data_IF_071987080188
#
_entry.id   IF_071987080188
#
_cell.length_a   1.000
_cell.length_b   1.000
_cell.length_c   1.000
_cell.angle_alpha   90.00
_cell.angle_beta   90.00
_cell.angle_gamma   90.00
#
_symmetry.space_group_name_H-M   'P 1'
#
loop_
_entity.id
_entity.type
_entity.pdbx_description
1 polymer ?
#
# COMPACT_ATOMS: atom_id res chain seq x y z
N UNK A 1 64.75 -14.08 -9.91
CA UNK A 1 65.52 -14.12 -7.89
C UNK A 1 64.87 -12.87 -7.56
N UNK A 2 64.09 -12.78 -6.51
CA UNK A 2 63.74 -13.75 -5.91
C UNK A 2 62.38 -12.75 -4.86
N UNK A 3 60.91 -13.13 -4.70
CA UNK A 3 60.25 -13.26 -3.80
C UNK A 3 59.94 -11.58 -3.22
N UNK A 4 59.18 -10.59 -3.77
CA UNK A 4 57.90 -9.88 -3.05
C UNK A 4 56.69 -10.59 -2.42
N UNK A 5 57.05 -11.79 -2.34
CA UNK A 5 55.42 -12.29 -1.26
C UNK A 5 55.88 -12.67 0.13
N UNK A 6 55.59 -11.54 0.87
CA UNK A 6 55.68 -11.25 2.35
C UNK A 6 54.32 -10.62 2.71
N UNK A 7 53.38 -11.80 2.23
CA UNK A 7 52.03 -11.40 3.61
C UNK A 7 52.05 -11.10 4.92
N UNK A 8 52.79 -9.58 5.47
CA UNK A 8 52.29 -9.54 6.39
C UNK A 8 51.22 -9.95 7.55
N UNK A 9 51.33 -11.49 7.71
CA UNK A 9 50.75 -12.44 8.72
C UNK A 9 50.86 -11.49 9.87
N UNK A 10 49.55 -10.65 10.21
CA UNK A 10 48.96 -10.56 11.39
C UNK A 10 49.16 -10.96 12.80
N UNK A 11 50.56 -11.44 13.13
CA UNK A 11 50.35 -12.18 14.38
C UNK A 11 49.72 -11.94 15.39
N UNK A 12 48.56 -12.63 16.02
CA UNK A 12 48.04 -12.83 16.98
C UNK A 12 48.88 -12.81 18.16
N UNK A 13 48.89 -11.98 19.00
CA UNK A 13 49.89 -12.22 20.25
C UNK A 13 49.39 -13.43 20.87
N UNK A 14 49.73 -14.19 20.96
CA UNK A 14 49.63 -15.42 22.02
C UNK A 14 50.27 -15.25 23.21
N UNK A 15 49.36 -14.78 24.42
CA UNK A 15 50.20 -14.39 25.30
C UNK A 15 49.99 -15.67 25.95
N UNK A 16 51.51 -15.96 26.18
CA UNK A 16 52.03 -17.35 27.08
C UNK A 16 51.94 -17.01 28.33
N UNK A 17 50.89 -17.62 29.46
CA UNK A 17 51.18 -17.16 30.57
C UNK A 17 51.04 -18.88 31.40
N UNK A 18 51.81 -19.13 31.98
CA UNK A 18 52.09 -20.65 32.43
C UNK A 18 51.02 -20.77 33.79
N UNK A 19 50.68 -21.96 33.41
CA UNK A 19 49.77 -23.04 34.02
C UNK A 19 49.92 -23.02 35.62
N UNK A 20 49.08 -22.42 36.29
CA UNK A 20 48.70 -22.68 37.90
C UNK A 20 47.38 -22.18 38.23
N UNK A 21 46.78 -23.24 38.58
CA UNK A 21 45.18 -23.13 39.07
C UNK A 21 44.27 -22.72 38.23
N UNK A 22 43.53 -23.63 37.72
CA UNK A 22 42.31 -23.52 37.48
C UNK A 22 41.19 -22.67 37.77
N UNK A 23 40.95 -21.67 37.18
CA UNK A 23 40.03 -20.42 37.69
C UNK A 23 39.17 -20.56 36.51
N UNK A 24 38.17 -20.86 36.44
CA UNK A 24 37.22 -20.44 35.49
C UNK A 24 36.67 -19.61 35.09
N UNK A 25 37.70 -18.23 35.40
CA UNK A 25 37.61 -17.05 35.14
C UNK A 25 38.79 -16.51 33.54
N UNK A 26 39.33 -17.63 33.36
CA UNK A 26 40.16 -17.70 32.40
C UNK A 26 39.55 -19.02 30.71
N UNK A 27 38.60 -19.36 31.27
CA UNK A 27 37.70 -20.00 30.05
C UNK A 27 37.55 -18.57 29.14
N UNK A 28 37.97 -18.69 28.37
CA UNK A 28 37.43 -17.92 26.66
C UNK A 28 36.11 -18.59 26.11
N UNK A 29 35.39 -18.06 26.71
CA UNK A 29 33.76 -18.38 26.52
C UNK A 29 33.59 -18.23 25.17
N UNK A 30 33.39 -19.64 24.42
CA UNK A 30 32.55 -19.79 22.98
C UNK A 30 31.77 -19.25 22.36
N UNK A 31 30.92 -18.85 23.50
CA UNK A 31 29.66 -17.88 22.81
C UNK A 31 30.08 -16.92 21.87
N UNK A 32 30.82 -16.50 21.73
CA UNK A 32 31.30 -15.36 20.44
C UNK A 32 32.06 -16.44 19.41
N UNK A 33 32.43 -17.59 19.08
CA UNK A 33 33.29 -18.49 18.50
C UNK A 33 31.84 -18.83 17.74
N UNK A 34 30.82 -18.82 17.48
CA UNK A 34 29.47 -18.90 16.71
C UNK A 34 28.91 -17.57 16.34
N UNK A 35 29.10 -16.35 17.15
CA UNK A 35 29.16 -15.07 16.85
C UNK A 35 30.05 -14.56 15.56
N UNK A 36 31.39 -14.57 15.90
CA UNK A 36 32.53 -14.58 15.04
C UNK A 36 32.25 -15.45 13.58
N UNK A 37 32.40 -16.43 13.81
CA UNK A 37 31.90 -17.76 12.53
C UNK A 37 30.64 -16.94 12.07
N UNK A 38 30.03 -16.42 12.32
CA UNK A 38 28.72 -15.78 11.42
C UNK A 38 28.95 -15.07 11.11
N UNK A 39 29.82 -13.84 11.75
CA UNK A 39 30.38 -12.15 11.35
C UNK A 39 31.06 -12.41 10.13
N UNK A 40 32.33 -13.29 10.10
CA UNK A 40 32.97 -14.29 8.79
C UNK A 40 32.22 -14.49 8.05
N UNK A 41 31.12 -15.11 8.53
CA UNK A 41 30.10 -16.13 7.18
C UNK A 41 29.41 -14.68 6.44
N UNK A 42 29.06 -14.13 7.42
CA UNK A 42 27.85 -12.78 6.87
C UNK A 42 28.99 -11.41 5.79
N UNK A 43 29.94 -11.63 6.70
CA UNK A 43 30.58 -10.66 5.53
C UNK A 43 31.34 -11.01 4.02
N UNK A 44 31.67 -12.23 4.16
CA UNK A 44 31.67 -13.17 3.01
C UNK A 44 30.78 -12.65 2.31
N UNK A 45 29.72 -13.01 2.73
CA UNK A 45 28.09 -13.43 2.02
C UNK A 45 28.14 -11.53 1.71
N UNK A 46 28.16 -10.39 2.10
CA UNK A 46 28.13 -9.31 2.13
C UNK A 46 29.25 -9.11 1.04
N UNK A 47 30.40 -9.51 0.79
CA UNK A 47 31.16 -9.65 -0.07
C UNK A 47 30.60 -9.75 -1.47
N UNK A 48 30.23 -11.04 -1.13
CA UNK A 48 29.43 -12.03 -2.43
C UNK A 48 28.02 -11.99 -2.99
N UNK A 49 27.78 -10.98 -2.18
CA UNK A 49 26.20 -10.25 -2.09
C UNK A 49 26.33 -9.20 -3.80
N UNK A 50 25.61 -9.97 -4.72
CA UNK A 50 25.65 -9.51 -5.76
C UNK A 50 24.76 -8.22 -5.98
N UNK A 51 24.86 -6.95 -5.92
CA UNK A 51 23.91 -5.96 -6.15
C UNK A 51 23.05 -6.15 -7.38
N UNK A 52 23.29 -6.60 -8.08
CA UNK A 52 22.29 -6.94 -9.22
C UNK A 52 22.23 -8.28 -10.02
N UNK A 53 20.80 -9.28 -9.95
CA UNK A 53 20.74 -10.16 -10.64
C UNK A 53 21.58 -10.43 -12.09
N UNK A 54 21.86 -9.26 -12.73
CA UNK A 54 23.00 -8.98 -13.74
C UNK A 54 24.41 -8.85 -13.44
N UNK A 55 25.23 -9.92 -14.22
CA UNK A 55 26.72 -10.24 -14.22
C UNK A 55 27.29 -8.64 -14.21
N UNK A 56 27.11 -8.53 -15.98
CA UNK A 56 27.05 -7.05 -16.10
C UNK A 56 27.24 -5.84 -15.45
N UNK A 57 25.87 -5.82 -14.85
CA UNK A 57 25.75 -4.48 -13.97
C UNK A 57 26.17 -4.69 -12.88
N UNK A 58 26.45 -5.74 -12.44
CA UNK A 58 27.42 -6.24 -11.16
C UNK A 58 29.12 -5.64 -10.92
N UNK A 59 29.66 -6.12 -12.29
CA UNK A 59 30.90 -5.74 -12.66
C UNK A 59 31.13 -4.50 -13.04
N UNK A 60 29.90 -3.95 -13.41
CA UNK A 60 29.90 -2.26 -13.76
C UNK A 60 29.61 -1.10 -12.53
N UNK A 61 29.11 -1.97 -11.57
CA UNK A 61 28.91 -0.64 -10.64
C UNK A 61 29.54 0.58 -10.40
N UNK A 62 30.62 0.36 -10.30
CA UNK A 62 31.68 1.99 -10.22
C UNK A 62 31.54 2.56 -11.36
N UNK A 63 31.61 2.14 -12.57
CA UNK A 63 31.04 2.99 -13.61
C UNK A 63 29.89 3.79 -13.80
N UNK A 64 28.87 2.95 -13.63
CA UNK A 64 27.53 3.35 -13.36
C UNK A 64 27.43 4.59 -12.87
N UNK A 65 28.25 4.09 -10.82
CA UNK A 65 28.21 5.51 -10.04
C UNK A 65 28.55 6.57 -10.78
N UNK A 66 29.69 6.88 -11.73
CA UNK A 66 30.55 7.43 -12.11
C UNK A 66 29.51 8.19 -13.22
N UNK A 67 28.72 7.63 -13.97
CA UNK A 67 27.89 7.82 -14.90
C UNK A 67 26.63 8.70 -14.52
N UNK A 68 26.29 8.28 -13.40
CA UNK A 68 25.55 9.08 -12.52
C UNK A 68 25.93 10.10 -12.27
N UNK A 69 26.76 10.67 -11.96
CA UNK A 69 27.66 11.31 -10.67
C UNK A 69 28.19 12.52 -11.22
N UNK A 70 29.27 12.29 -12.77
CA UNK A 70 29.66 13.04 -13.07
C UNK A 70 29.04 14.32 -14.02
N UNK A 71 27.62 14.29 -14.31
CA UNK A 71 27.06 15.57 -14.85
C UNK A 71 26.76 16.37 -14.08
N UNK A 72 27.07 15.99 -12.35
CA UNK A 72 26.38 16.76 -11.36
C UNK A 72 27.83 17.48 -10.77
N UNK A 73 29.31 17.03 -10.91
CA UNK A 73 30.79 17.37 -10.77
C UNK A 73 30.71 18.26 -10.37
N UNK A 74 31.35 19.50 -10.15
CA UNK A 74 32.40 20.39 -10.91
C UNK A 74 33.74 20.02 -11.08
N UNK A 75 33.97 21.01 -12.35
CA UNK A 75 35.13 20.75 -13.03
C UNK A 75 36.08 20.27 -11.85
N UNK A 76 36.90 19.31 -12.79
CA UNK A 76 37.76 19.04 -11.96
C UNK A 76 39.57 19.86 -12.50
N UNK A 77 40.16 19.69 -11.51
CA UNK A 77 41.37 20.69 -11.82
C UNK A 77 42.28 20.05 -12.96
N UNK A 78 42.41 18.69 -12.83
CA UNK A 78 43.19 18.22 -14.04
C UNK A 78 42.38 17.16 -14.89
N UNK A 79 41.67 17.73 -16.04
CA UNK A 79 41.31 16.96 -16.69
C UNK A 79 41.83 15.59 -17.58
N UNK A 80 43.70 15.86 -17.46
CA UNK A 80 44.09 14.62 -18.32
C UNK A 80 43.99 13.65 -17.09
N UNK A 81 44.34 13.87 -15.82
CA UNK A 81 44.07 12.53 -14.64
C UNK A 81 43.21 12.46 -14.44
N UNK A 82 42.36 13.14 -14.37
CA UNK A 82 40.30 12.64 -14.55
C UNK A 82 40.28 11.34 -15.66
N UNK A 83 40.31 12.18 -16.58
CA UNK A 83 40.36 10.83 -18.22
C UNK A 83 41.10 9.77 -18.04
N UNK A 84 42.61 9.87 -17.62
CA UNK A 84 43.17 8.94 -17.08
C UNK A 84 42.63 7.72 -16.09
N UNK A 85 41.95 8.23 -15.32
CA UNK A 85 41.43 7.68 -14.16
C UNK A 85 40.42 6.38 -15.01
N UNK A 86 39.52 7.57 -15.82
CA UNK A 86 38.18 6.79 -16.45
C UNK A 86 38.53 5.80 -17.31
N UNK A 87 40.00 5.87 -18.11
CA UNK A 87 40.56 4.72 -18.90
C UNK A 87 41.16 3.72 -17.74
N UNK A 88 41.66 4.26 -16.66
CA UNK A 88 41.80 2.82 -16.26
C UNK A 88 40.71 1.88 -15.66
N UNK A 89 39.42 2.76 -15.10
CA UNK A 89 38.37 1.89 -14.63
C UNK A 89 37.61 1.03 -15.50
N UNK A 90 37.56 1.78 -16.97
CA UNK A 90 37.33 1.00 -17.97
C UNK A 90 37.75 -0.23 -18.57
N UNK A 91 39.22 -0.29 -18.41
CA UNK A 91 40.49 -1.57 -18.50
C UNK A 91 40.03 -2.39 -17.61
N UNK A 92 39.83 -2.19 -16.11
CA UNK A 92 39.33 -2.42 -14.94
C UNK A 92 37.98 -3.55 -15.26
N UNK A 93 37.00 -2.79 -15.83
CA UNK A 93 35.71 -3.31 -16.12
C UNK A 93 36.14 -4.56 -17.44
N UNK A 94 36.61 -3.92 -18.26
CA UNK A 94 37.10 -5.01 -19.33
C UNK A 94 37.90 -6.33 -19.22
N UNK A 95 38.38 -6.54 -18.02
CA UNK A 95 39.46 -7.49 -17.12
C UNK A 95 38.25 -8.02 -16.39
N UNK A 96 37.26 -7.81 -15.38
CA UNK A 96 36.18 -8.30 -14.69
C UNK A 96 35.75 -9.00 -15.70
N UNK A 97 34.79 -8.26 -16.85
CA UNK A 97 33.82 -9.00 -17.91
C UNK A 97 34.36 -10.45 -18.53
N UNK A 98 35.71 -9.92 -18.64
CA UNK A 98 36.26 -11.24 -19.49
C UNK A 98 36.42 -11.81 -18.76
N UNK A 99 36.71 -12.31 -17.63
CA UNK A 99 36.53 -13.24 -16.35
C UNK A 99 34.73 -13.94 -16.60
N UNK A 100 34.01 -13.65 -16.69
CA UNK A 100 32.72 -13.88 -17.07
C UNK A 100 32.71 -14.95 -18.11
N UNK A 101 30.98 -15.66 -17.62
CA UNK A 101 31.31 -16.19 -18.67
C UNK A 101 30.37 -15.76 -20.21
N UNK A 102 30.88 -14.85 -20.90
CA UNK A 102 30.10 -13.89 -21.76
C UNK A 102 31.53 -14.12 -23.34
N UNK A 103 30.88 -13.97 -24.41
CA UNK A 103 31.51 -13.61 -25.41
C UNK A 103 32.55 -12.61 -25.32
N UNK A 104 34.02 -12.54 -25.94
CA UNK A 104 34.83 -11.03 -25.98
C UNK A 104 34.29 -10.23 -26.26
N UNK A 105 33.68 -10.06 -27.20
CA UNK A 105 32.52 -8.82 -27.87
C UNK A 105 31.56 -8.22 -27.25
N UNK A 106 31.32 -8.90 -26.22
CA UNK A 106 30.42 -8.23 -25.02
C UNK A 106 31.05 -7.49 -23.97
N UNK A 107 32.08 -7.73 -23.60
CA UNK A 107 33.57 -6.62 -22.95
C UNK A 107 33.49 -5.93 -23.67
N UNK A 108 33.67 -5.80 -24.93
CA UNK A 108 34.52 -4.42 -25.50
C UNK A 108 33.27 -3.62 -26.23
N UNK A 109 32.02 -4.69 -26.23
CA UNK A 109 30.71 -3.76 -26.53
C UNK A 109 30.25 -2.94 -25.19
N UNK A 110 30.01 -3.95 -23.84
CA UNK A 110 29.87 -3.03 -22.68
C UNK A 110 31.08 -2.32 -22.43
N UNK A 111 32.28 -1.84 -22.70
CA UNK A 111 33.14 -0.91 -22.51
C UNK A 111 33.23 0.33 -23.63
N UNK A 112 32.34 0.49 -24.44
CA UNK A 112 32.14 0.60 -25.86
C UNK A 112 30.96 2.06 -25.22
N UNK A 113 30.00 1.44 -25.02
CA UNK A 113 28.65 1.95 -24.32
C UNK A 113 28.70 3.04 -23.25
N UNK A 114 29.81 2.33 -22.22
CA UNK A 114 29.93 3.19 -21.48
C UNK A 114 30.76 4.53 -21.67
N UNK A 115 31.31 4.35 -22.21
CA UNK A 115 32.77 5.37 -23.08
C UNK A 115 31.64 6.45 -23.96
N UNK A 116 30.02 5.71 -24.62
CA UNK A 116 29.72 7.04 -24.91
C UNK A 116 28.74 7.33 -24.38
N UNK A 117 28.03 6.99 -23.27
CA UNK A 117 27.63 7.52 -21.94
C UNK A 117 28.24 8.19 -21.35
N UNK A 118 29.39 8.17 -20.60
CA UNK A 118 30.53 8.89 -19.95
C UNK A 118 30.52 10.43 -20.91
N UNK A 119 30.93 10.60 -21.93
CA UNK A 119 30.71 11.27 -22.87
C UNK A 119 29.96 11.90 -23.34
N UNK A 120 28.65 11.46 -23.28
CA UNK A 120 27.48 12.45 -23.55
C UNK A 120 27.12 12.97 -21.72
N UNK A 121 27.22 12.66 -20.52
CA UNK A 121 26.85 13.22 -19.64
C UNK A 121 27.81 14.19 -19.15
N UNK A 122 29.20 14.39 -19.92
CA UNK A 122 30.32 15.06 -19.14
C UNK A 122 29.96 16.26 -20.46
N UNK A 123 29.51 16.09 -21.63
CA UNK A 123 29.06 17.24 -22.70
C UNK A 123 27.84 17.96 -22.64
N UNK A 124 27.03 17.12 -21.74
CA UNK A 124 26.00 17.84 -20.62
C UNK A 124 25.99 18.53 -20.02
N UNK A 125 27.14 18.17 -19.17
CA UNK A 125 27.81 18.75 -17.75
C UNK A 125 27.60 20.37 -18.25
N UNK A 126 27.50 20.76 -16.65
CA UNK A 126 27.90 22.51 -16.25
C UNK A 126 29.29 23.23 -16.33
N UNK A 127 30.25 22.04 -16.86
CA UNK A 127 31.74 22.39 -17.07
C UNK A 127 32.04 21.90 -18.49
N UNK A 128 31.13 21.06 -19.39
CA UNK A 128 31.62 19.93 -20.17
C UNK A 128 32.44 21.27 -21.75
N UNK A 129 31.47 22.32 -21.72
CA UNK A 129 31.56 23.37 -22.95
C UNK A 129 32.69 23.85 -21.99
N UNK A 130 32.89 24.46 -20.83
CA UNK A 130 34.47 24.57 -20.77
C UNK A 130 35.63 23.84 -20.58
N UNK A 131 35.35 22.57 -20.65
CA UNK A 131 36.66 21.70 -20.63
C UNK A 131 36.86 21.33 -22.36
N UNK A 132 36.50 21.43 -22.67
CA UNK A 132 36.60 20.96 -24.63
C UNK A 132 36.82 19.57 -24.40
N UNK A 133 36.05 19.02 -23.61
CA UNK A 133 36.20 17.59 -24.23
C UNK A 133 35.68 16.98 -25.51
N UNK A 134 34.92 17.37 -26.53
CA UNK A 134 34.27 17.13 -27.29
C UNK A 134 35.33 16.82 -28.51
N UNK A 135 36.63 18.24 -28.26
CA UNK A 135 37.92 17.51 -29.68
C UNK A 135 38.64 16.31 -29.02
N UNK A 136 38.41 15.67 -27.71
CA UNK A 136 39.45 14.59 -27.39
C UNK A 136 38.20 13.65 -26.67
N UNK A 137 37.15 12.85 -27.02
CA UNK A 137 35.75 12.50 -26.00
C UNK A 137 36.69 10.83 -26.16
N UNK A 138 36.48 9.78 -25.00
CA UNK A 138 36.47 8.77 -24.83
C UNK A 138 36.92 7.55 -25.73
N UNK A 139 35.24 8.09 -26.40
CA UNK A 139 35.42 6.97 -27.50
C UNK A 139 36.00 7.06 -28.73
N UNK A 140 36.45 8.52 -28.66
CA UNK A 140 37.69 9.27 -30.14
C UNK A 140 38.99 8.57 -29.28
N UNK A 141 39.79 8.37 -28.50
CA UNK A 141 40.39 7.89 -28.14
C UNK A 141 40.95 6.47 -27.95
N UNK A 142 39.84 5.71 -27.23
CA UNK A 142 39.79 4.64 -27.35
C UNK A 142 39.16 3.93 -28.67
N UNK A 143 38.48 4.15 -29.01
CA UNK A 143 37.84 3.16 -30.51
C UNK A 143 37.72 3.95 -31.93
N UNK A 144 38.24 5.23 -31.73
CA UNK A 144 38.38 5.81 -33.20
C UNK A 144 37.35 6.25 -33.78
N UNK A 145 36.56 6.59 -33.27
CA UNK A 145 35.18 6.59 -33.13
C UNK A 145 34.23 8.08 -33.57
N UNK A 146 33.71 9.11 -34.05
CA UNK A 146 33.38 10.39 -33.35
C UNK A 146 31.75 10.11 -33.19
N UNK A 147 31.14 9.44 -34.13
CA UNK A 147 29.83 9.42 -33.96
C UNK A 147 28.97 8.71 -32.61
N UNK A 148 29.57 8.64 -31.85
CA UNK A 148 28.76 8.14 -30.43
C UNK A 148 27.30 8.17 -30.27
N UNK A 149 26.67 8.64 -30.55
CA UNK A 149 25.32 8.77 -29.96
C UNK A 149 24.55 7.59 -30.87
N UNK A 150 24.99 7.66 -32.10
CA UNK A 150 24.35 6.83 -32.86
C UNK A 150 24.68 5.57 -33.18
N UNK A 151 26.16 5.17 -32.98
CA UNK A 151 26.47 3.93 -32.54
C UNK A 151 25.37 2.88 -31.17
N UNK A 152 25.51 3.53 -30.29
CA UNK A 152 24.71 3.47 -29.43
C UNK A 152 23.34 2.24 -29.96
N UNK A 153 22.73 3.15 -30.83
CA UNK A 153 21.61 2.53 -31.04
C UNK A 153 21.80 1.06 -31.79
N UNK A 154 22.92 1.48 -32.46
CA UNK A 154 23.18 0.38 -33.44
C UNK A 154 23.75 -0.82 -32.93
N UNK A 155 24.43 -1.00 -31.94
CA UNK A 155 24.61 -1.78 -30.95
C UNK A 155 23.24 -2.66 -30.31
N UNK A 156 22.81 -1.46 -29.64
CA UNK A 156 21.27 -1.95 -29.21
C UNK A 156 20.51 -2.74 -29.78
N UNK A 157 20.11 -2.73 -31.11
CA UNK A 157 19.31 -2.97 -32.17
C UNK A 157 20.19 -4.34 -33.17
N UNK A 158 21.15 -4.63 -32.85
CA UNK A 158 21.99 -5.87 -32.65
C UNK A 158 22.07 -6.64 -31.56
N UNK A 159 21.99 -6.23 -30.31
CA UNK A 159 21.77 -6.93 -28.99
C UNK A 159 20.14 -7.24 -28.93
N UNK A 160 18.93 -6.81 -29.65
CA UNK A 160 18.02 -6.74 -29.69
C UNK A 160 17.38 -7.96 -30.30
N UNK A 161 18.65 -8.42 -31.49
CA UNK A 161 18.21 -9.19 -32.71
C UNK A 161 18.73 -10.97 -31.68
N UNK A 162 19.05 -10.78 -30.66
CA UNK A 162 20.10 -12.38 -30.22
C UNK A 162 19.21 -11.99 -28.42
N UNK A 163 18.20 -11.61 -28.44
CA UNK A 163 17.67 -11.27 -26.79
C UNK A 163 18.19 -12.24 -25.45
N UNK A 164 18.11 -13.64 -25.89
CA UNK A 164 18.19 -14.98 -24.94
C UNK A 164 19.74 -14.85 -24.73
N UNK A 165 21.07 -14.72 -25.49
CA UNK A 165 22.01 -15.06 -25.34
C UNK A 165 23.02 -13.32 -24.62
N UNK A 166 22.24 -11.77 -24.68
CA UNK A 166 22.72 -10.87 -24.51
C UNK A 166 21.57 -9.97 -23.76
N UNK A 167 20.71 -10.85 -22.79
CA UNK A 167 20.03 -10.28 -21.82
C UNK A 167 20.40 -9.18 -21.06
N UNK A 168 21.78 -9.39 -20.20
CA UNK A 168 22.26 -8.31 -19.75
C UNK A 168 22.56 -7.47 -20.14
N UNK A 169 23.82 -7.63 -21.46
CA UNK A 169 23.62 -6.44 -21.85
C UNK A 169 22.60 -5.45 -22.41
N UNK A 170 21.79 -6.41 -22.52
CA UNK A 170 19.90 -5.20 -22.84
C UNK A 170 19.71 -4.81 -21.69
N UNK A 171 19.65 -5.18 -20.99
CA UNK A 171 19.31 -4.62 -19.47
C UNK A 171 20.27 -3.33 -18.84
N UNK A 172 21.77 -3.63 -19.34
CA UNK A 172 22.52 -2.42 -19.32
C UNK A 172 22.03 -1.04 -20.08
N UNK A 173 21.47 -1.19 -21.34
CA UNK A 173 21.31 -0.30 -22.40
C UNK A 173 19.98 0.36 -22.03
N UNK A 174 19.27 -0.23 -21.32
CA UNK A 174 18.13 -0.27 -20.50
C UNK A 174 18.11 0.83 -19.98
N UNK A 175 18.82 0.37 -18.46
CA UNK A 175 19.61 1.60 -17.52
C UNK A 175 19.95 2.76 -17.83
N UNK A 176 20.67 2.53 -19.04
CA UNK A 176 21.62 4.42 -19.81
C UNK A 176 20.17 4.87 -20.55
N UNK A 177 19.24 4.34 -21.02
CA UNK A 177 18.14 5.02 -21.77
C UNK A 177 17.33 5.53 -20.56
N UNK A 178 17.29 4.93 -19.54
CA UNK A 178 16.40 5.33 -17.84
C UNK A 178 16.85 6.38 -17.14
N UNK A 179 18.73 5.92 -17.47
CA UNK A 179 18.94 7.38 -16.52
C UNK A 179 19.30 8.74 -17.06
N UNK A 180 18.84 8.79 -18.45
CA UNK A 180 18.74 9.84 -19.29
C UNK A 180 19.72 9.94 -20.42
N UNK A 181 20.38 9.06 -21.43
CA UNK A 181 20.99 9.06 -22.06
C UNK A 181 20.05 9.12 -23.70
N UNK A 182 20.39 9.95 -23.90
CA UNK A 182 19.45 9.96 -25.63
C UNK A 182 20.32 10.03 -27.04
N UNK A 183 21.63 9.96 -26.48
CA UNK A 183 22.47 10.04 -27.80
C UNK A 183 21.73 10.91 -29.13
N UNK A 184 21.41 10.76 -30.53
CA UNK A 184 21.01 11.00 -31.60
C UNK A 184 20.07 11.47 -31.75
N UNK A 185 18.73 10.81 -30.45
CA UNK A 185 17.52 11.20 -30.46
C UNK A 185 17.26 12.52 -29.49
N UNK A 186 18.29 13.15 -28.87
CA UNK A 186 18.37 14.27 -28.18
C UNK A 186 17.16 15.23 -28.45
N UNK A 187 17.75 15.93 -29.87
CA UNK A 187 16.73 16.99 -30.92
C UNK A 187 15.34 16.79 -31.03
N UNK A 188 15.19 15.35 -31.96
CA UNK A 188 14.43 14.98 -32.55
C UNK A 188 14.17 13.50 -32.39
N UNK A 189 13.14 12.55 -32.30
CA UNK A 189 13.11 11.34 -32.54
C UNK A 189 12.40 10.50 -31.11
N UNK A 190 12.10 11.27 -30.46
CA UNK A 190 11.54 11.19 -28.81
C UNK A 190 10.51 9.49 -29.22
N UNK A 191 9.40 9.86 -30.20
CA UNK A 191 9.21 8.32 -30.06
C UNK A 191 9.49 7.32 -30.99
N UNK A 192 10.67 7.05 -31.36
CA UNK A 192 11.31 6.23 -31.78
C UNK A 192 12.26 5.69 -30.78
N UNK A 193 12.78 6.47 -30.25
CA UNK A 193 13.19 6.63 -28.55
C UNK A 193 12.83 5.50 -27.45
N UNK A 194 11.32 5.85 -27.51
CA UNK A 194 9.89 5.02 -26.32
C UNK A 194 9.50 4.29 -27.44
N UNK A 195 9.84 3.97 -29.03
CA UNK A 195 9.43 2.41 -29.29
C UNK A 195 10.22 1.49 -29.06
N UNK A 196 11.44 1.98 -29.18
CA UNK A 196 12.89 1.17 -28.77
C UNK A 196 13.08 0.49 -27.10
N UNK A 197 12.69 1.74 -26.78
CA UNK A 197 12.25 1.68 -24.75
C UNK A 197 11.27 0.50 -24.71
N UNK A 198 10.47 0.58 -25.36
CA UNK A 198 9.34 -0.79 -25.08
C UNK A 198 9.35 -2.16 -25.66
N UNK A 199 10.22 -1.98 -26.77
CA UNK A 199 11.16 -3.61 -27.15
C UNK A 199 12.01 -3.94 -26.14
N UNK A 200 12.76 -3.20 -25.52
CA UNK A 200 13.51 -3.58 -24.45
C UNK A 200 12.82 -4.33 -23.52
N UNK A 201 11.73 -3.10 -23.39
CA UNK A 201 10.85 -4.15 -21.69
C UNK A 201 10.36 -5.26 -22.40
N UNK A 202 9.93 -5.33 -23.45
CA UNK A 202 9.22 -6.40 -24.18
C UNK A 202 10.18 -7.73 -23.45
N UNK A 203 11.87 -7.29 -24.26
CA UNK A 203 12.67 -8.52 -24.77
C UNK A 203 12.86 -8.85 -23.22
N UNK A 204 13.56 -8.12 -22.52
CA UNK A 204 14.03 -8.19 -20.92
C UNK A 204 12.54 -8.85 -19.79
N UNK A 205 11.70 -8.42 -20.30
CA UNK A 205 10.36 -9.58 -19.08
C UNK A 205 10.02 -10.45 -19.54
N UNK A 206 10.04 -10.74 -20.98
CA UNK A 206 10.18 -12.08 -21.47
C UNK A 206 11.33 -13.18 -21.39
N UNK A 207 12.51 -12.36 -21.23
CA UNK A 207 13.61 -13.65 -21.26
C UNK A 207 13.94 -13.79 -19.50
N UNK A 208 13.63 -12.81 -18.86
CA UNK A 208 13.87 -13.11 -17.28
C UNK A 208 12.24 -13.35 -17.04
N UNK A 209 12.68 -14.29 -16.23
CA UNK A 209 11.36 -15.02 -15.25
C UNK A 209 11.31 -13.59 -14.19
N UNK A 210 9.79 -13.77 -13.77
CA UNK A 210 9.72 -12.70 -12.86
C UNK A 210 10.73 -13.20 -11.65
N UNK A 211 11.14 -12.49 -10.82
CA UNK A 211 11.93 -13.09 -9.63
C UNK A 211 10.05 -13.37 -8.86
N UNK A 212 10.08 -14.87 -8.81
CA UNK A 212 9.28 -15.02 -7.40
C UNK A 212 10.11 -13.98 -6.49
N UNK A 213 9.41 -12.97 -5.81
CA UNK A 213 9.81 -12.46 -4.85
C UNK A 213 9.64 -13.64 -3.63
N UNK A 214 10.52 -14.70 -3.70
CA UNK A 214 11.19 -14.59 -2.80
C UNK A 214 11.51 -14.05 -1.34
N UNK A 215 11.18 -13.18 -1.22
CA UNK A 215 11.60 -12.77 0.03
C UNK A 215 11.37 -12.86 1.19
N UNK A 216 10.62 -13.95 1.50
CA UNK A 216 10.49 -15.37 2.40
C UNK A 216 10.49 -16.24 1.98
N UNK A 217 10.89 -17.41 1.24
CA UNK A 217 10.96 -18.75 1.45
C UNK A 217 11.84 -18.86 3.10
N UNK A 218 10.56 -18.93 4.06
CA UNK A 218 10.78 -19.35 5.00
C UNK A 218 11.11 -20.69 4.86
N UNK A 219 12.62 -21.40 5.54
CA UNK A 219 12.73 -22.65 5.15
C UNK A 219 11.52 -23.22 5.83
N UNK A 220 11.37 -24.60 5.51
CA UNK A 220 9.68 -25.49 5.13
C UNK A 220 9.23 -25.61 6.43
N UNK A 221 10.23 -25.80 7.53
CA UNK A 221 9.98 -25.79 8.89
C UNK A 221 9.28 -24.84 9.52
N UNK A 222 9.48 -23.96 9.25
CA UNK A 222 9.03 -22.78 9.66
C UNK A 222 7.27 -22.84 9.26
N UNK A 223 6.87 -22.59 8.24
CA UNK A 223 5.96 -22.56 7.09
C UNK A 223 4.64 -23.81 7.63
N UNK A 224 5.44 -24.71 8.65
CA UNK A 224 3.86 -25.12 9.13
C UNK A 224 2.89 -24.42 10.61
N UNK A 225 3.83 -23.37 11.29
CA UNK A 225 3.17 -21.88 12.34
C UNK A 225 2.68 -20.53 11.45
N UNK A 226 1.70 -20.35 11.36
CA UNK A 226 0.86 -19.10 10.96
C UNK A 226 0.46 -18.74 9.47
N UNK A 227 0.25 -19.82 8.70
CA UNK A 227 -1.08 -19.88 7.62
C UNK A 227 -2.75 -19.03 8.52
N UNK A 228 -2.49 -18.06 8.96
CA UNK A 228 -4.47 -17.23 8.92
C UNK A 228 -4.76 -17.77 8.03
N UNK A 229 -5.30 -18.61 7.47
CA UNK A 229 -6.30 -18.31 6.12
C UNK A 229 -7.30 -17.28 6.21
N UNK A 230 -6.60 -16.50 5.43
CA UNK A 230 -7.04 -14.74 5.07
C UNK A 230 -8.30 -15.64 3.88
N UNK A 231 -9.86 -15.32 4.43
CA UNK A 231 -10.88 -15.69 3.68
C UNK A 231 -10.83 -14.59 2.08
N UNK A 232 -10.91 -15.71 1.11
CA UNK A 232 -10.53 -15.19 -0.36
C UNK A 232 -12.22 -14.47 -0.46
N UNK A 233 -11.78 -12.90 -1.19
CA UNK A 233 -13.32 -12.31 -1.14
C UNK A 233 -14.19 -13.02 -1.91
N UNK A 234 -15.12 -13.01 -1.17
CA UNK A 234 -16.33 -14.30 -1.57
C UNK A 234 -16.90 -13.18 -3.47
N UNK A 235 -17.16 -14.47 -4.06
CA UNK A 235 -17.63 -14.05 -5.44
C UNK A 235 -18.73 -12.78 -5.27
N UNK A 236 -18.75 -12.29 -6.42
CA UNK A 236 -20.04 -10.96 -6.47
C UNK A 236 -21.43 -11.74 -6.52
N UNK A 237 -21.91 -11.39 -5.26
CA UNK A 237 -23.41 -12.59 -5.23
C UNK A 237 -24.25 -12.46 -6.51
N UNK A 238 -24.59 -13.25 -6.69
CA UNK A 238 -25.68 -12.89 -8.49
C UNK A 238 -26.98 -12.88 -7.68
N UNK A 239 -27.10 -11.43 -7.64
CA UNK A 239 -28.59 -10.80 -6.98
C UNK A 239 -29.87 -11.38 -7.35
N UNK A 240 -29.48 -12.11 -8.82
CA UNK A 240 -30.73 -12.23 -9.77
C UNK A 240 -31.78 -13.32 -9.32
N UNK A 241 -31.29 -14.16 -8.26
CA UNK A 241 -32.10 -14.90 -8.28
C UNK A 241 -33.14 -13.84 -6.96
N UNK A 242 -32.89 -12.74 -6.10
CA UNK A 242 -33.54 -12.14 -5.41
C UNK A 242 -34.46 -11.07 -6.38
N UNK A 243 -33.52 -10.58 -7.56
CA UNK A 243 -34.53 -9.88 -8.36
C UNK A 243 -35.97 -10.59 -8.74
N UNK A 244 -35.74 -11.80 -9.42
CA UNK A 244 -37.08 -12.70 -9.55
C UNK A 244 -37.82 -12.87 -8.10
N UNK A 245 -37.53 -13.27 -7.14
CA UNK A 245 -38.35 -12.85 -6.25
C UNK A 245 -39.33 -11.82 -6.03
N UNK A 246 -38.48 -10.70 -6.24
CA UNK A 246 -39.10 -9.36 -5.92
C UNK A 246 -40.08 -9.09 -7.07
N UNK A 247 -39.77 -9.38 -8.30
CA UNK A 247 -40.88 -9.34 -9.39
C UNK A 247 -42.19 -10.12 -9.00
N UNK A 248 -42.12 -11.15 -8.90
CA UNK A 248 -43.05 -12.34 -8.49
C UNK A 248 -43.79 -11.89 -7.50
N UNK A 249 -43.20 -11.26 -6.18
CA UNK A 249 -43.81 -10.90 -4.98
C UNK A 249 -44.81 -9.57 -5.44
N UNK A 250 -44.54 -8.66 -6.51
CA UNK A 250 -45.02 -7.25 -7.14
C UNK A 250 -45.91 -7.56 -7.55
N UNK A 251 -45.78 -8.63 -8.70
CA UNK A 251 -47.07 -9.22 -9.47
C UNK A 251 -47.99 -9.85 -8.96
N UNK A 252 -47.91 -10.26 -8.17
CA UNK A 252 -48.55 -11.13 -6.92
C UNK A 252 -50.03 -9.79 -6.64
N UNK A 253 -48.64 -9.28 -5.61
CA UNK A 253 -49.38 -7.59 -5.16
C UNK A 253 -50.61 -7.24 -5.71
N UNK A 254 -50.44 -7.19 -7.46
CA UNK A 254 -50.68 -5.96 -8.48
C UNK A 254 -51.88 -6.62 -8.86
N UNK A 255 -51.79 -8.41 -8.90
CA UNK A 255 -52.89 -9.53 -9.37
C UNK A 255 -53.91 -9.61 -8.08
N UNK A 256 -54.12 -9.17 -7.12
CA UNK A 256 -54.38 -9.45 -6.24
C UNK A 256 -55.25 -7.89 -6.05
N UNK A 257 -54.71 -6.88 -5.76
CA UNK A 257 -55.49 -5.46 -6.11
C UNK A 257 -56.32 -5.54 -7.48
N UNK A 258 -55.63 -6.43 -8.36
CA UNK A 258 -56.78 -5.94 -9.73
C UNK A 258 -57.69 -6.67 -9.68
N UNK A 259 -57.64 -8.01 -8.54
CA UNK A 259 -58.79 -9.06 -8.50
C UNK A 259 -60.00 -8.23 -7.55
N UNK A 260 -59.38 -7.65 -6.21
CA UNK A 260 -60.53 -6.95 -5.54
C UNK A 260 -60.77 -5.72 -6.06
N UNK A 261 -59.76 -4.96 -7.08
CA UNK A 261 -60.93 -3.94 -7.90
C UNK A 261 -62.05 -4.36 -8.84
N UNK A 262 -61.60 -5.40 -9.12
CA UNK A 262 -63.02 -6.36 -10.61
C UNK A 262 -64.07 -6.52 -9.02
N UNK A 263 -63.69 -7.23 -8.73
CA UNK A 263 -64.71 -7.70 -6.98
C UNK A 263 -65.96 -6.61 -6.48
N UNK A 264 -64.96 -5.19 -6.28
CA UNK A 264 -65.61 -4.58 -5.40
C UNK A 264 -66.47 -3.54 -6.24
N UNK A 265 -65.66 -3.21 -7.55
CA UNK A 265 -66.21 -2.37 -8.72
C UNK A 265 -67.54 -2.09 -8.35
N UNK A 266 -68.51 -3.29 -9.16
CA UNK A 266 -69.75 -3.10 -9.14
C UNK A 266 -70.92 -3.11 -7.29
N UNK A 267 -70.43 -3.22 -6.41
CA UNK A 267 -70.74 -2.58 -5.92
C UNK A 267 -70.34 -1.14 -5.56
N UNK A 268 -69.29 -0.48 -5.69
CA UNK A 268 -68.82 0.83 -5.81
C UNK A 268 -69.63 1.67 -7.02
N UNK A 269 -69.95 0.51 -8.06
CA UNK A 269 -70.51 1.86 -9.01
C UNK A 269 -71.43 1.59 -9.34
N UNK A 270 -72.50 0.79 -8.67
CA UNK A 270 -74.15 0.69 -8.06
C UNK A 270 -74.94 2.53 -8.30
N UNK A 271 -74.07 3.23 -7.98
CA UNK A 271 -75.33 4.27 -7.50
C UNK A 271 -74.74 4.74 -9.03
N UNK A 272 -73.50 4.87 -9.68
CA UNK A 272 -73.35 5.39 -11.57
C UNK A 272 -73.87 4.35 -12.28
N UNK A 273 -74.15 3.59 -11.74
CA UNK A 273 -74.46 2.42 -12.82
C UNK A 273 -76.30 2.45 -12.84
N UNK A 274 -76.54 2.78 -11.66
CA UNK A 274 -78.64 2.92 -11.63
C UNK A 274 -79.21 4.35 -11.88
N UNK A 275 -78.25 5.00 -11.84
CA UNK A 275 -78.21 6.97 -12.19
C UNK A 275 -78.88 6.60 -13.62
N UNK A 276 -78.78 5.84 -14.40
CA UNK A 276 -79.90 5.87 -15.35
C UNK A 276 -80.82 5.59 -15.34
N UNK A 277 -81.88 4.77 -14.24
CA UNK A 277 -82.87 4.37 -13.68
C UNK A 277 -83.36 5.17 -12.84
N UNK A 278 -82.41 6.15 -11.89
CA UNK A 278 -83.15 7.54 -11.56
C UNK A 278 -83.65 8.43 -12.41
N UNK A 279 -82.48 8.73 -13.25
CA UNK A 279 -82.95 9.84 -14.45
C UNK A 279 -84.40 9.71 -14.63
N UNK A 280 -84.28 8.65 -15.09
CA UNK A 280 -85.29 7.72 -16.49
C UNK A 280 -87.20 8.26 -15.63
N UNK A 281 -86.97 8.66 -14.17
CA UNK A 281 -88.27 8.40 -13.68
C UNK A 281 -88.59 9.97 -13.67
N UNK A 282 -87.76 10.74 -13.66
CA UNK A 282 -87.90 12.38 -14.08
C UNK A 282 -87.89 12.64 -15.62
N UNK A 283 -86.99 11.99 -16.50
CA UNK A 283 -87.53 11.98 -18.28
C UNK A 283 -88.82 11.40 -18.10
N UNK A 284 -89.49 10.48 -17.58
CA UNK A 284 -90.48 9.99 -18.11
C UNK A 284 -92.02 10.07 -17.65
N UNK A 285 -91.75 11.20 -16.67
CA UNK A 285 -92.93 11.61 -16.10
C UNK A 285 -93.72 12.48 -16.67
N UNK A 286 -94.41 11.94 -17.87
CA UNK A 286 -95.00 12.69 -18.40
C UNK A 286 -95.09 14.06 -19.05
N UNK A 287 -95.31 14.77 -20.57
CA UNK A 287 -95.65 16.00 -21.51
C UNK A 287 -94.45 17.11 -21.26
N UNK A 288 -93.64 16.94 -21.98
CA UNK A 288 -93.00 17.62 -23.21
C UNK A 288 -93.69 19.15 -22.60
N UNK A 289 -92.45 19.38 -22.32
CA UNK A 289 -91.33 21.18 -22.43
C UNK A 289 -89.85 20.76 -21.81
N UNK A 290 -88.66 20.56 -22.20
CA UNK A 290 -87.88 20.94 -21.76
C UNK A 290 -87.42 21.66 -20.87
N UNK A 291 -87.89 21.82 -19.20
CA UNK A 291 -87.69 22.98 -18.79
C UNK A 291 -86.46 23.23 -18.21
N UNK A 292 -85.28 23.86 -19.26
CA UNK A 292 -83.99 24.51 -18.97
C UNK A 292 -83.61 25.47 -17.81
N UNK A 293 -83.75 25.07 -16.33
CA UNK A 293 -83.21 26.13 -15.79
C UNK A 293 -81.98 26.66 -15.41
N UNK A 294 -81.78 28.02 -16.34
CA UNK A 294 -80.73 28.86 -16.35
C UNK A 294 -81.51 29.33 -15.03
N UNK A 295 -79.87 28.86 -14.13
CA UNK A 295 -79.70 29.75 -13.11
C UNK A 295 -79.01 30.63 -12.91
N UNK A 296 -79.38 32.23 -13.16
CA UNK A 296 -79.32 33.27 -13.27
C UNK A 296 -79.00 33.90 -11.41
N UNK A 297 -77.60 33.55 -11.26
CA UNK A 297 -77.16 33.91 -9.68
C UNK A 297 -78.09 35.63 -9.50
N UNK A 298 -78.49 35.42 -8.85
CA UNK A 298 -79.24 36.96 -8.24
C UNK A 298 -77.83 38.14 -7.14
N UNK A 299 -77.70 39.05 -7.59
CA UNK A 299 -76.82 40.26 -6.83
C UNK A 299 -76.46 40.16 -5.23
N UNK A 300 -77.81 39.71 -4.25
CA UNK A 300 -77.51 38.98 -2.85
C UNK A 300 -76.85 37.77 -2.93
N UNK A 301 -77.04 36.52 -3.37
CA UNK A 301 -76.53 35.39 -3.21
C UNK A 301 -74.65 35.52 -3.46
N UNK A 302 -74.55 36.31 -4.42
CA UNK A 302 -72.47 36.81 -4.74
C UNK A 302 -72.05 37.49 -3.62
N UNK A 303 -73.30 38.44 -2.90
CA UNK A 303 -72.40 38.68 -1.60
C UNK A 303 -72.67 37.94 -0.28
N UNK A 304 -73.26 36.82 -0.06
CA UNK A 304 -73.20 35.49 0.22
C UNK A 304 -71.74 34.65 0.92
N UNK A 305 -71.33 34.79 -0.05
CA UNK A 305 -70.20 34.28 -0.49
C UNK A 305 -68.85 34.74 0.57
N UNK A 306 -69.15 35.92 0.84
CA UNK A 306 -67.79 36.51 1.10
C UNK A 306 -67.80 36.86 2.55
N UNK A 307 -68.06 35.61 3.61
CA UNK A 307 -67.83 35.98 4.76
C UNK A 307 -67.16 34.48 5.29
N UNK A 308 -65.75 34.73 5.59
CA UNK A 308 -64.93 34.13 6.11
C UNK A 308 -65.65 33.15 7.19
N UNK A 309 -66.23 31.87 7.08
CA UNK A 309 -66.73 30.84 7.87
C UNK A 309 -65.35 29.77 8.62
N UNK A 310 -64.99 30.33 9.68
CA UNK A 310 -64.24 29.30 10.61
C UNK A 310 -64.83 28.49 11.38
N UNK A 311 -64.46 27.22 11.66
CA UNK A 311 -64.54 26.21 12.42
C UNK A 311 -65.07 25.65 11.51
N UNK A 312 -64.52 24.13 11.38
CA UNK A 312 -63.97 23.40 12.55
C UNK A 312 -62.98 22.05 12.44
N UNK A 313 -62.55 22.04 14.04
CA UNK A 313 -61.24 21.47 14.34
C UNK A 313 -61.38 20.15 14.78
N UNK A 314 -60.15 19.62 14.38
CA UNK A 314 -59.70 18.38 14.69
C UNK A 314 -58.41 17.90 15.82
N UNK A 315 -59.19 17.53 16.53
CA UNK A 315 -57.90 17.39 17.96
C UNK A 315 -56.65 16.86 17.88
N UNK A 316 -55.55 17.55 18.09
CA UNK A 316 -54.05 16.57 18.29
C UNK A 316 -54.02 16.30 19.48
N UNK A 317 -53.40 15.23 19.77
CA UNK A 317 -53.07 14.52 21.02
C UNK A 317 -51.69 14.66 21.27
N UNK A 318 -51.49 15.35 22.73
CA UNK A 318 -49.42 15.71 22.89
C UNK A 318 -49.57 15.06 24.11
N UNK A 319 -48.46 13.58 24.39
CA UNK A 319 -48.19 12.84 25.38
C UNK A 319 -47.85 13.87 26.80
N UNK A 320 -48.39 13.55 28.27
CA UNK A 320 -47.54 13.75 29.35
C UNK A 320 -46.15 13.41 29.79
N UNK A 321 -45.73 14.12 30.22
CA UNK A 321 -44.26 13.84 30.84
C UNK A 321 -44.10 13.05 32.11
N UNK A 322 -43.78 11.62 31.60
CA UNK A 322 -43.46 10.30 32.95
C UNK A 322 -41.84 11.09 33.16
N UNK A 323 -42.22 10.90 34.74
CA UNK A 323 -41.22 11.81 35.43
C UNK A 323 -39.41 10.13 35.11
N UNK A 324 -38.71 11.25 34.74
CA UNK A 324 -37.15 10.28 34.49
C UNK A 324 -36.78 9.98 36.07
N UNK A 325 -36.45 9.01 36.60
CA UNK A 325 -35.75 7.92 37.36
C UNK A 325 -34.50 8.61 36.42
N UNK A 326 -33.25 9.24 37.16
CA UNK A 326 -32.46 8.63 36.48
C UNK A 326 -31.18 7.93 37.07
N UNK A 327 -30.99 7.06 35.72
CA UNK A 327 -30.17 5.39 35.70
C UNK A 327 -29.21 6.20 36.78
N UNK A 328 -28.41 5.23 38.17
CA UNK A 328 -27.82 5.27 38.86
C UNK A 328 -26.32 4.71 38.03
N UNK A 329 -25.20 5.70 37.55
CA UNK A 329 -24.25 5.64 36.62
C UNK A 329 -23.18 5.16 37.42
N UNK A 330 -22.90 4.15 37.66
CA UNK A 330 -21.56 3.26 37.97
C UNK A 330 -20.10 3.53 37.59
N UNK A 331 -19.47 4.35 38.04
CA UNK A 331 -17.56 4.14 37.18
C UNK A 331 -16.94 3.23 38.00
N UNK A 332 -16.33 2.30 37.16
CA UNK A 332 -14.75 1.27 37.04
C UNK A 332 -13.66 1.71 37.19
N UNK A 333 -12.94 1.70 38.13
CA UNK A 333 -11.78 1.81 37.63
C UNK A 333 -11.21 0.07 38.00
N UNK A 334 -10.33 0.39 36.38
CA UNK A 334 -9.51 -0.66 36.33
C UNK A 334 -8.16 -0.82 36.18
N UNK A 335 -7.66 -1.49 37.11
CA UNK A 335 -5.81 -1.49 37.15
C UNK A 335 -5.17 -2.39 36.65
N UNK A 336 -5.95 -3.73 36.36
CA UNK A 336 -5.05 -4.15 35.70
C UNK A 336 -6.02 -5.89 35.33
N UNK A 337 -5.28 -7.01 33.94
CA UNK A 337 -6.10 -7.90 33.63
C UNK A 337 -5.27 -8.98 33.90
N UNK A 338 -5.21 -10.12 34.54
CA UNK A 338 -4.40 -11.10 35.04
C UNK A 338 -4.81 -12.30 34.25
N UNK A 339 -4.25 -13.11 34.06
CA UNK A 339 -4.48 -14.42 33.39
C UNK A 339 -4.49 -15.77 34.23
N UNK A 340 -4.56 -15.41 35.47
CA UNK A 340 -4.48 -16.59 37.03
C UNK A 340 -5.48 -15.73 37.81
N UNK A 341 -6.01 -16.30 38.44
CA UNK A 341 -6.79 -15.69 39.86
C UNK A 341 -5.60 -15.53 41.03
N UNK A 342 -4.82 -16.39 41.20
CA UNK A 342 -4.07 -16.64 42.10
C UNK A 342 -3.08 -15.08 41.75
N UNK A 343 -2.75 -15.23 40.81
CA UNK A 343 -1.59 -13.83 40.24
C UNK A 343 -2.55 -12.52 40.88
N UNK A 344 -4.15 -12.59 40.66
CA UNK A 344 -4.73 -11.12 40.73
C UNK A 344 -5.26 -11.25 42.64
N UNK A 345 -4.69 -12.02 42.85
CA UNK A 345 -4.63 -11.71 44.64
C UNK A 345 -2.84 -11.67 44.72
N UNK A 346 -2.27 -12.01 44.50
CA UNK A 346 -0.86 -11.62 44.53
C UNK A 346 -0.88 -10.22 44.80
N UNK A 347 -1.38 -9.98 42.99
CA UNK A 347 -1.48 -8.24 42.61
C UNK A 347 -1.99 -7.29 43.66
N UNK A 348 -3.12 -7.65 44.67
CA UNK A 348 -4.10 -6.92 45.17
C UNK A 348 -3.43 -6.58 46.09
N UNK A 349 -2.68 -8.31 46.95
CA UNK A 349 -1.79 -7.84 48.26
C UNK A 349 -0.59 -6.90 48.08
N UNK A 350 0.20 -6.87 46.85
CA UNK A 350 1.22 -5.95 46.57
C UNK A 350 0.36 -4.74 46.26
N UNK A 351 -0.59 -4.27 45.92
CA UNK A 351 -0.98 -2.99 46.36
C UNK A 351 -1.31 -2.93 47.56
N UNK A 352 -0.67 -1.69 48.11
CA UNK A 352 -0.67 -1.29 49.39
C UNK A 352 -1.49 0.32 49.69
N UNK A 353 -2.04 0.43 48.48
CA UNK A 353 -3.66 1.72 47.76
C UNK A 353 -4.39 0.91 47.74
N UNK A 354 -5.45 0.99 48.39
CA UNK A 354 -7.14 0.49 48.06
C UNK A 354 -7.44 -0.82 48.14
N UNK A 355 -6.50 -2.19 48.99
CA UNK A 355 -6.80 -3.36 48.62
C UNK A 355 -7.87 -3.81 49.64
N UNK A 356 -8.11 -2.89 50.58
CA UNK A 356 -9.78 -3.39 50.79
C UNK A 356 -11.19 -2.83 49.95
N UNK A 357 -10.46 -2.36 48.83
CA UNK A 357 -11.47 -1.74 48.08
C UNK A 357 -11.52 -2.19 46.81
N UNK A 358 -10.53 -3.02 46.40
CA UNK A 358 -10.49 -3.87 45.00
C UNK A 358 -11.44 -5.39 45.00
N UNK A 359 -12.01 -5.68 44.06
CA UNK A 359 -13.07 -7.08 43.26
C UNK A 359 -11.78 -7.68 42.44
N UNK A 360 -11.99 -8.64 42.49
CA UNK A 360 -11.36 -9.37 41.10
C UNK A 360 -12.75 -10.42 40.44
N UNK A 361 -12.90 -10.06 39.03
CA UNK A 361 -13.83 -9.72 38.39
C UNK A 361 -13.67 -10.85 36.96
N UNK A 362 -14.21 -11.25 36.74
CA UNK A 362 -14.31 -12.72 35.69
C UNK A 362 -14.55 -11.93 34.65
N UNK A 363 -13.77 -12.33 33.18
CA UNK A 363 -14.52 -11.49 31.96
C UNK A 363 -13.47 -12.42 30.86
N UNK A 364 -14.65 -13.13 29.87
CA UNK A 364 -13.73 -13.70 28.79
C UNK A 364 -12.15 -14.58 28.62
N UNK A 365 -12.38 -15.39 30.21
CA UNK A 365 -11.02 -16.38 30.83
C UNK A 365 -9.60 -15.65 31.41
N UNK A 366 -10.53 -14.31 31.68
CA UNK A 366 -9.72 -13.57 32.22
C UNK A 366 -9.67 -13.34 33.65
N UNK A 367 -9.14 -12.98 34.48
CA UNK A 367 -9.25 -12.29 35.88
C UNK A 367 -9.30 -10.30 35.84
N UNK A 368 -10.03 -9.39 35.96
CA UNK A 368 -9.44 -8.28 35.92
C UNK A 368 -9.60 -7.53 37.78
N UNK A 369 -9.02 -6.77 38.20
CA UNK A 369 -9.09 -6.32 39.12
C UNK A 369 -9.41 -4.71 39.14
N UNK A 370 -10.46 -4.61 39.93
CA UNK A 370 -11.64 -3.52 39.64
C UNK A 370 -11.91 -2.72 40.91
N UNK A 371 -12.15 -1.40 41.12
CA UNK A 371 -12.64 -0.64 41.95
C UNK A 371 -13.90 -0.07 41.64
N UNK A 372 -14.89 -0.13 42.44
CA UNK A 372 -16.47 0.51 41.64
C UNK A 372 -16.70 1.73 42.29
N UNK A 373 -17.13 3.03 41.66
CA UNK A 373 -17.32 4.03 42.41
C UNK A 373 -18.35 4.62 41.99
N UNK A 374 -19.28 5.70 42.82
CA UNK A 374 -20.41 6.22 42.38
C UNK A 374 -20.60 7.19 41.84
N UNK A 375 -19.76 8.44 41.89
CA UNK A 375 -19.20 9.45 41.69
C UNK A 375 -18.28 9.43 40.99
N UNK A 376 -18.15 10.18 39.93
CA UNK A 376 -17.45 10.34 38.69
C UNK A 376 -15.77 11.31 39.22
N UNK A 377 -16.14 12.44 39.75
CA UNK A 377 -15.09 13.13 40.97
C UNK A 377 -13.85 12.22 41.53
N UNK A 378 -14.21 10.87 42.17
CA UNK A 378 -13.66 9.98 42.73
C UNK A 378 -12.95 9.42 42.30
N UNK A 379 -13.90 8.72 41.31
CA UNK A 379 -13.45 7.52 40.34
C UNK A 379 -11.72 7.92 39.64
N UNK A 380 -12.25 9.70 39.20
CA UNK A 380 -10.74 10.25 38.39
C UNK A 380 -9.93 10.42 39.52
N UNK A 381 -10.19 11.24 40.74
CA UNK A 381 -9.16 11.79 41.56
C UNK A 381 -7.80 10.08 42.05
N UNK A 382 -9.13 8.95 42.01
CA UNK A 382 -8.70 7.40 42.31
C UNK A 382 -7.37 7.25 41.22
N UNK A 383 -8.14 6.98 39.98
CA UNK A 383 -7.20 7.08 38.80
C UNK A 383 -6.06 7.95 38.86
N UNK A 384 -5.45 9.02 39.52
CA UNK A 384 -4.88 10.06 39.41
C UNK A 384 -3.61 9.51 40.01
N UNK A 385 -4.02 8.86 41.40
CA UNK A 385 -3.08 8.39 43.07
C UNK A 385 -2.71 7.28 42.43
N UNK A 386 -3.55 6.67 41.56
CA UNK A 386 -2.70 4.91 41.24
C UNK A 386 -1.82 5.18 39.75
N UNK A 387 -2.01 5.97 38.66
CA UNK A 387 -0.94 5.85 37.79
C UNK A 387 0.32 6.55 38.37
N UNK A 388 0.08 7.29 39.56
CA UNK A 388 1.39 8.28 40.44
C UNK A 388 2.55 7.22 40.94
N UNK A 389 1.52 6.01 41.18
CA UNK A 389 1.43 5.03 42.21
C UNK A 389 2.56 3.90 41.15
N UNK A 390 2.59 3.64 39.97
CA UNK A 390 3.74 3.46 39.07
C UNK A 390 2.18 2.37 38.01
N UNK A 391 1.38 2.13 38.19
CA UNK A 391 0.17 1.26 37.30
C UNK A 391 -0.12 2.33 36.73
N UNK A 392 0.50 2.56 35.15
CA UNK A 392 0.03 3.63 34.14
C UNK A 392 -0.97 3.59 33.29
N UNK A 393 -1.14 2.59 33.42
CA UNK A 393 -2.27 1.43 32.41
C UNK A 393 -3.20 1.26 33.06
N UNK A 394 -3.95 2.12 34.16
CA UNK A 394 -5.21 2.06 34.69
C UNK A 394 -6.28 2.96 33.91
N UNK A 395 -7.35 2.41 33.74
CA UNK A 395 -8.17 2.99 32.96
C UNK A 395 -9.99 2.85 33.98
N UNK A 396 -10.85 4.02 33.72
CA UNK A 396 -12.00 3.62 34.02
C UNK A 396 -13.08 3.58 32.98
N UNK A 397 -14.11 2.68 33.48
CA UNK A 397 -14.84 2.27 32.41
C UNK A 397 -16.39 2.86 33.05
N UNK A 398 -17.47 3.12 32.31
CA UNK A 398 -18.48 3.26 32.62
C UNK A 398 -19.29 1.90 32.87
N UNK A 399 -20.41 1.77 33.76
CA UNK A 399 -21.25 1.02 34.07
C UNK A 399 -22.89 1.63 33.75
N UNK A 400 -23.53 1.49 32.76
CA UNK A 400 -25.32 1.74 33.18
C UNK A 400 -25.91 0.80 33.02
#
# INVERSE_FOLDING_TARGET
MNNYLDEATVAVASTSATASNSNFKDAVFLESSNALKNQAQDAVELQNYAHFDNAILSASSELLALAVTVARMQKPDDLFLFKKGIKRIISDLKHKIAALDYPPSVADKTCFLFCIVIDEQILHSAWGEESSWENQTLVSELFGMRNGGEQFYIVAERALSQPAMLIDLLELIYIFLKIGFRGQYRVHGSDKLEELLKRLEKSIFEHREKPELDLFKASDETNKAFFHRAKKPQRPAKFWRQGVLCAVSIALVFGGISYWYQTTLPQKARNFIQLGDFTQAYFNENNGQDIEYVYTSTSEEMLASNKPNTSSSVPVITPESAGQEKAKTTWRLQLGTLSNKAAAQTFINELTLYSSSAEIVEWRSKFRVVINFNDRSDAFSALDKVRKNGIPDAFIVTLK
#
